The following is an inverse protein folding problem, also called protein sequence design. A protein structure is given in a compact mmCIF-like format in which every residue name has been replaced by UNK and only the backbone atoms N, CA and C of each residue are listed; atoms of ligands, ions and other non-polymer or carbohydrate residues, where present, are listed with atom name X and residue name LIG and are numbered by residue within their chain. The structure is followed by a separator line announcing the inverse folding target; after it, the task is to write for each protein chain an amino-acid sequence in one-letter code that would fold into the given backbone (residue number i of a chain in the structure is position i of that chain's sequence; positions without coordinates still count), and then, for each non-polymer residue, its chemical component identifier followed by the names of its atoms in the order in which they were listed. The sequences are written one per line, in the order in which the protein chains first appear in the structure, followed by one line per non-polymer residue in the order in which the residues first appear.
data_IF_359894379083
#
_entry.id   IF_359894379083
#
_cell.length_a   1.000
_cell.length_b   1.000
_cell.length_c   1.000
_cell.angle_alpha   90.00
_cell.angle_beta   90.00
_cell.angle_gamma   90.00
#
_symmetry.space_group_name_H-M   'P 1'
#
loop_
_entity.id
_entity.type
_entity.pdbx_description
1 polymer ?
#
# COMPACT_ATOMS: atom_id res chain seq x y z
N UNK A 1 9.04 22.08 -0.13
CA UNK A 1 8.98 23.28 -0.89
C UNK A 1 8.81 24.90 -0.16
N UNK A 2 7.19 25.01 0.19
CA UNK A 2 6.87 25.39 1.07
C UNK A 2 7.62 26.45 2.19
N UNK A 3 7.59 25.02 3.13
CA UNK A 3 8.31 25.28 3.95
C UNK A 3 9.74 26.19 4.49
N UNK A 4 10.20 26.01 3.21
CA UNK A 4 11.58 26.74 2.98
C UNK A 4 11.25 28.09 2.36
N UNK A 5 10.12 28.49 2.02
CA UNK A 5 10.06 29.98 1.36
C UNK A 5 9.18 30.47 2.56
N UNK A 6 8.70 29.47 3.24
CA UNK A 6 8.23 30.98 4.45
C UNK A 6 9.14 30.63 5.22
N UNK A 7 10.20 29.93 5.65
CA UNK A 7 11.56 30.13 6.56
C UNK A 7 12.76 31.28 6.06
N UNK A 8 12.49 31.95 4.48
CA UNK A 8 12.83 32.78 3.82
C UNK A 8 12.43 33.92 4.61
N UNK A 9 10.81 33.82 4.13
CA UNK A 9 10.49 35.65 4.28
C UNK A 9 10.30 35.76 6.18
N UNK A 10 10.30 34.92 6.78
CA UNK A 10 10.38 35.06 8.31
C UNK A 10 11.73 35.35 8.79
N UNK A 11 12.79 35.30 8.11
CA UNK A 11 14.18 35.67 8.58
C UNK A 11 14.62 34.53 9.88
N UNK A 12 15.93 34.44 9.81
CA UNK A 12 16.36 33.78 11.37
C UNK A 12 15.80 32.70 11.45
N UNK A 13 15.00 31.61 10.51
CA UNK A 13 14.50 30.70 10.44
C UNK A 13 15.32 29.43 10.03
N UNK A 14 16.80 29.33 10.40
CA UNK A 14 17.85 28.41 9.70
C UNK A 14 17.36 27.40 9.88
N UNK A 15 17.14 26.54 10.95
CA UNK A 15 16.97 25.31 10.97
C UNK A 15 15.64 24.52 10.23
N UNK A 16 14.74 25.28 9.70
CA UNK A 16 13.80 25.08 9.19
C UNK A 16 13.94 24.81 7.48
N UNK A 17 14.63 25.87 7.31
CA UNK A 17 15.61 25.38 5.75
C UNK A 17 16.18 24.66 5.60
N UNK A 18 17.45 24.14 6.82
CA UNK A 18 18.47 23.70 6.39
C UNK A 18 17.63 22.09 6.02
N UNK A 19 16.74 21.38 6.86
CA UNK A 19 16.31 20.17 7.38
C UNK A 19 15.39 20.18 5.96
N UNK A 20 14.55 20.93 5.45
CA UNK A 20 13.70 20.95 4.50
C UNK A 20 14.04 21.11 3.31
N UNK A 21 15.59 21.84 3.16
CA UNK A 21 16.30 21.39 2.07
C UNK A 21 16.98 20.19 1.66
N UNK A 22 17.37 19.67 3.04
CA UNK A 22 18.30 18.06 2.46
C UNK A 22 16.86 17.16 2.24
N UNK A 23 16.03 17.62 2.97
CA UNK A 23 14.55 16.60 2.67
C UNK A 23 14.01 16.26 1.39
N UNK A 24 14.12 17.76 0.80
CA UNK A 24 13.65 17.80 -0.66
C UNK A 24 15.15 17.58 -1.76
N UNK A 25 16.42 17.06 -1.58
CA UNK A 25 17.08 16.21 -2.18
C UNK A 25 16.96 14.78 -2.49
N UNK A 26 16.88 14.48 -0.60
CA UNK A 26 16.08 13.21 -0.50
C UNK A 26 14.98 12.54 -0.93
N UNK A 27 13.98 13.28 -1.13
CA UNK A 27 12.44 13.52 -1.81
C UNK A 27 12.94 13.32 -3.38
N UNK A 28 13.55 13.99 -3.81
CA UNK A 28 14.04 14.11 -5.32
C UNK A 28 14.91 12.52 -5.64
N UNK A 29 15.24 12.17 -4.93
CA UNK A 29 16.47 10.89 -5.28
C UNK A 29 15.12 9.91 -4.98
N UNK A 30 14.24 9.88 -4.04
CA UNK A 30 12.94 8.56 -4.27
C UNK A 30 12.73 8.91 -5.08
N UNK A 31 11.51 9.88 -5.94
CA UNK A 31 11.01 10.35 -7.01
C UNK A 31 11.86 10.00 -7.91
N UNK A 32 12.79 9.79 -8.11
CA UNK A 32 14.17 9.42 -9.67
C UNK A 32 13.50 8.34 -9.51
N UNK A 33 14.33 7.47 -8.06
CA UNK A 33 14.29 6.18 -8.26
C UNK A 33 12.62 5.49 -8.65
N UNK A 34 11.77 6.17 -8.15
CA UNK A 34 10.86 5.72 -8.59
C UNK A 34 9.95 5.72 -9.95
N UNK A 35 10.64 6.92 -10.31
CA UNK A 35 10.34 7.15 -12.02
C UNK A 35 11.40 6.07 -13.05
N UNK A 36 12.70 5.77 -12.18
CA UNK A 36 13.05 4.36 -13.19
C UNK A 36 12.80 3.39 -13.30
N UNK A 37 11.88 3.11 -12.26
CA UNK A 37 11.48 1.23 -12.14
C UNK A 37 10.39 1.56 -12.15
N UNK A 38 9.15 2.32 -11.85
CA UNK A 38 7.63 2.66 -12.28
C UNK A 38 7.54 2.14 -13.63
N UNK A 39 6.08 1.37 -13.76
CA UNK A 39 5.47 0.49 -15.25
C UNK A 39 5.02 2.19 -15.64
N UNK A 40 5.05 2.22 -17.17
CA UNK A 40 4.33 3.16 -17.79
C UNK A 40 3.44 4.25 -17.78
N UNK A 41 2.64 3.35 -17.25
CA UNK A 41 1.36 4.20 -16.64
C UNK A 41 1.08 4.94 -15.19
N UNK A 42 1.70 4.07 -14.26
CA UNK A 42 2.27 4.81 -12.82
C UNK A 42 3.52 5.75 -12.73
N UNK A 43 4.05 5.31 -13.62
CA UNK A 43 5.14 6.50 -13.96
C UNK A 43 5.00 8.05 -14.81
N UNK A 44 3.47 8.04 -15.78
CA UNK A 44 3.01 9.26 -16.18
C UNK A 44 2.25 9.70 -14.94
N UNK A 45 1.40 9.13 -14.48
CA UNK A 45 0.41 9.54 -13.53
C UNK A 45 1.21 10.11 -12.48
N UNK A 46 2.52 9.54 -11.92
CA UNK A 46 3.76 10.24 -10.54
C UNK A 46 3.90 11.46 -11.26
N UNK A 47 4.56 11.68 -12.89
CA UNK A 47 4.94 12.78 -13.35
C UNK A 47 3.83 13.78 -13.79
N UNK A 48 2.55 13.43 -13.91
CA UNK A 48 1.60 14.67 -14.02
C UNK A 48 1.24 14.70 -12.66
N UNK A 49 1.63 14.18 -11.60
CA UNK A 49 0.82 14.59 -9.83
C UNK A 49 2.39 15.32 -9.59
N UNK A 50 3.43 15.42 -10.06
CA UNK A 50 4.46 15.74 -9.65
C UNK A 50 4.70 17.51 -10.37
N UNK A 51 4.31 17.58 -11.67
CA UNK A 51 4.18 18.64 -12.70
C UNK A 51 3.00 19.03 -11.89
N UNK A 52 2.15 19.16 -11.81
CA UNK A 52 0.81 19.69 -10.82
C UNK A 52 0.84 20.26 -9.89
N UNK A 53 1.56 19.17 -9.04
CA UNK A 53 1.46 19.85 -7.17
C UNK A 53 2.56 20.38 -6.67
N UNK A 54 3.85 20.15 -7.61
CA UNK A 54 4.86 20.80 -6.83
C UNK A 54 5.59 21.77 -7.83
N UNK A 55 4.98 21.92 -9.13
CA UNK A 55 5.34 23.07 -10.00
C UNK A 55 4.42 24.27 -10.13
N UNK A 56 3.26 23.18 -10.41
CA UNK A 56 1.70 24.19 -10.74
C UNK A 56 1.05 24.57 -9.63
N UNK A 57 1.43 24.19 -8.18
CA UNK A 57 0.56 24.24 -7.25
C UNK A 57 1.66 25.59 -6.32
N UNK A 58 3.12 25.02 -6.52
CA UNK A 58 4.30 25.78 -6.08
C UNK A 58 3.73 27.47 -6.57
N UNK A 59 3.80 27.19 -7.89
CA UNK A 59 4.32 28.47 -8.72
C UNK A 59 3.09 29.36 -8.25
N UNK A 60 1.38 28.66 -8.21
CA UNK A 60 0.33 29.62 -7.72
C UNK A 60 0.17 29.94 -6.28
N UNK A 61 1.06 29.13 -5.61
CA UNK A 61 1.37 29.67 -4.36
C UNK A 61 2.09 31.19 -4.32
N UNK A 62 3.32 30.83 -4.65
CA UNK A 62 4.18 32.05 -5.22
C UNK A 62 3.28 33.61 -5.75
N UNK A 63 2.86 33.05 -6.78
CA UNK A 63 2.07 34.19 -7.57
C UNK A 63 0.60 34.91 -6.60
N UNK A 64 0.14 34.03 -5.89
CA UNK A 64 -1.10 34.23 -5.53
C UNK A 64 0.01 35.31 -4.05
N UNK A 65 0.85 34.64 -2.91
CA UNK A 65 1.34 35.19 -2.22
C UNK A 65 1.83 36.75 -2.28
N UNK A 66 2.48 36.57 -3.92
CA UNK A 66 3.27 38.04 -3.93
C UNK A 66 1.86 39.10 -4.50
N UNK A 67 0.70 38.61 -5.34
CA UNK A 67 0.10 39.73 -5.64
C UNK A 67 -0.86 39.99 -5.04
N UNK A 68 -1.55 39.22 -3.85
CA UNK A 68 -2.81 38.96 -2.92
C UNK A 68 -1.76 39.77 -1.44
N UNK A 69 -0.82 39.65 -1.36
CA UNK A 69 -0.31 40.02 -0.11
C UNK A 69 0.98 40.74 0.24
N UNK A 70 1.10 41.78 1.14
CA UNK A 70 2.63 42.25 1.25
C UNK A 70 2.53 42.18 2.95
N UNK A 71 4.57 42.33 2.59
CA UNK A 71 4.76 42.57 3.87
C UNK A 71 4.76 41.17 4.95
N UNK A 72 4.39 41.61 6.46
CA UNK A 72 3.88 40.99 7.16
C UNK A 72 2.41 39.58 6.77
N UNK A 73 1.88 40.37 6.08
CA UNK A 73 0.37 39.35 5.93
C UNK A 73 0.81 38.48 4.62
N UNK A 74 1.34 38.74 4.24
CA UNK A 74 2.48 37.29 3.29
C UNK A 74 3.18 36.33 4.13
N UNK A 75 3.57 36.32 5.48
CA UNK A 75 4.21 35.68 6.15
C UNK A 75 3.23 34.80 6.77
N UNK A 76 1.77 35.47 7.37
CA UNK A 76 0.80 35.16 7.96
C UNK A 76 0.16 34.42 6.86
N UNK A 77 -0.16 34.63 5.76
CA UNK A 77 -0.98 33.46 4.90
C UNK A 77 0.05 32.49 4.30
N UNK A 78 1.13 32.72 4.43
CA UNK A 78 2.07 31.56 3.70
C UNK A 78 2.37 30.56 5.27
N UNK A 79 2.06 30.71 5.94
CA UNK A 79 2.46 30.06 7.74
C UNK A 79 0.92 29.39 6.96
N UNK A 80 -0.45 29.52 7.26
CA UNK A 80 -1.75 29.20 7.18
C UNK A 80 -1.60 27.71 5.89
N UNK A 81 -0.93 28.54 4.96
CA UNK A 81 -1.00 27.27 3.70
C UNK A 81 0.12 26.04 4.41
N UNK A 82 0.98 26.75 4.81
CA UNK A 82 1.84 25.54 5.27
C UNK A 82 1.73 24.38 6.54
N UNK A 83 0.55 25.22 7.22
CA UNK A 83 0.14 24.52 8.56
C UNK A 83 -1.00 23.60 7.29
N UNK A 84 -1.86 24.12 6.65
CA UNK A 84 -3.34 23.10 5.95
C UNK A 84 -1.92 21.93 5.35
N UNK A 85 -1.31 22.17 4.40
CA UNK A 85 -0.33 21.15 4.14
C UNK A 85 0.48 20.35 4.83
N UNK A 86 0.49 20.48 5.98
CA UNK A 86 1.36 19.60 7.12
C UNK A 86 0.31 19.01 7.85
N UNK A 87 -0.66 19.88 8.03
CA UNK A 87 -2.27 18.75 8.61
C UNK A 87 -2.88 17.73 7.35
N UNK A 88 -2.71 18.05 6.32
CA UNK A 88 -3.21 17.27 5.10
C UNK A 88 -2.70 15.67 4.90
N UNK A 89 -1.09 15.81 5.23
CA UNK A 89 -0.15 14.73 5.15
C UNK A 89 -0.48 13.64 6.48
N UNK A 90 -1.34 14.13 7.55
CA UNK A 90 -1.70 13.09 8.36
C UNK A 90 -2.62 12.00 7.58
N UNK A 91 -3.38 12.34 7.02
CA UNK A 91 -4.41 11.37 6.27
C UNK A 91 -3.00 9.95 6.02
N UNK A 92 -2.21 9.64 6.13
CA UNK A 92 -1.39 8.96 5.57
C UNK A 92 -1.62 8.06 6.63
N UNK A 93 -0.85 8.42 7.91
CA UNK A 93 -0.70 8.04 9.48
C UNK A 93 -2.04 7.95 9.87
N UNK A 94 -3.23 8.15 9.73
CA UNK A 94 -4.61 8.21 9.88
C UNK A 94 -5.28 6.65 9.48
N UNK A 95 -4.60 6.37 7.82
CA UNK A 95 -4.70 5.17 7.21
C UNK A 95 -4.29 4.12 7.61
N UNK A 96 -3.01 4.39 7.90
CA UNK A 96 -2.47 3.10 8.82
C UNK A 96 -3.09 2.69 9.79
N UNK A 97 -3.45 3.66 11.15
CA UNK A 97 -3.83 3.29 11.87
C UNK A 97 -5.24 2.92 11.90
N UNK A 98 -6.29 3.04 10.97
CA UNK A 98 -7.67 2.64 10.67
C UNK A 98 -7.37 0.98 9.90
N UNK A 99 -6.32 1.07 9.75
CA UNK A 99 -6.15 -0.56 8.69
C UNK A 99 -5.39 -1.31 10.39
N UNK A 100 -4.45 -1.03 11.24
CA UNK A 100 -4.44 -1.40 12.31
C UNK A 100 -5.58 -2.16 12.98
N UNK A 101 -6.34 -1.41 13.51
CA UNK A 101 -7.84 -1.91 14.38
C UNK A 101 -8.47 -2.59 13.44
N UNK A 102 -8.63 -2.12 12.05
CA UNK A 102 -9.38 -3.15 11.03
C UNK A 102 -8.38 -5.05 11.03
N UNK A 103 -7.32 -5.10 11.22
CA UNK A 103 -6.38 -6.41 10.92
C UNK A 103 -6.10 -6.48 12.17
N UNK A 104 -6.23 -5.72 13.37
CA UNK A 104 -5.90 -6.13 14.72
C UNK A 104 -4.14 -6.79 14.32
N UNK A 105 -3.76 -6.01 13.13
CA UNK A 105 -1.72 -6.62 13.49
C UNK A 105 -1.12 -5.25 12.65
N UNK A 106 -0.29 -5.35 13.95
CA UNK A 106 0.60 -3.66 13.43
C UNK A 106 1.50 -4.43 12.71
N UNK A 107 1.48 -5.53 11.42
CA UNK A 107 3.11 -5.66 10.33
C UNK A 107 3.31 -4.33 9.82
N UNK A 108 2.18 -3.14 9.10
CA UNK A 108 2.27 -2.07 8.84
C UNK A 108 2.63 -0.68 9.40
N UNK A 109 3.20 -1.06 10.99
CA UNK A 109 3.24 -0.16 11.72
C UNK A 109 4.39 -0.32 12.42
N UNK A 110 5.65 -0.16 12.03
CA UNK A 110 6.92 -0.63 13.19
C UNK A 110 7.20 0.63 14.23
N UNK A 111 7.10 0.43 15.38
CA UNK A 111 7.65 0.44 16.40
C UNK A 111 8.28 2.04 16.42
N UNK A 112 9.55 1.41 15.99
CA UNK A 112 10.49 2.79 15.82
C UNK A 112 10.35 3.82 14.94
N UNK A 113 9.70 3.94 13.82
CA UNK A 113 9.19 4.52 12.55
C UNK A 113 8.08 5.55 13.78
N UNK A 114 7.33 5.09 14.69
CA UNK A 114 6.27 5.45 15.28
C UNK A 114 6.78 6.69 16.04
N UNK A 115 7.47 6.04 16.85
CA UNK A 115 8.89 6.66 17.90
C UNK A 115 9.31 7.91 17.60
N UNK A 116 10.32 7.93 16.33
CA UNK A 116 11.33 8.52 16.04
C UNK A 116 10.09 10.11 15.21
N UNK A 117 8.83 9.46 14.82
CA UNK A 117 7.95 10.49 14.42
C UNK A 117 7.74 11.66 15.25
N UNK A 118 7.06 10.63 16.77
CA UNK A 118 6.77 11.52 17.78
C UNK A 118 8.18 12.43 18.39
N UNK A 119 9.02 11.78 18.37
CA UNK A 119 10.00 12.46 19.17
C UNK A 119 10.94 14.09 17.66
N UNK A 120 10.54 14.05 16.76
CA UNK A 120 10.45 14.77 15.51
C UNK A 120 9.36 15.67 16.00
N UNK A 121 8.18 14.99 16.10
CA UNK A 121 6.97 16.18 16.83
C UNK A 121 7.06 16.88 17.47
N UNK A 122 7.60 16.28 18.49
CA UNK A 122 8.26 17.09 20.03
C UNK A 122 9.02 18.01 20.02
N UNK A 123 10.55 17.80 19.05
CA UNK A 123 11.72 18.81 18.60
C UNK A 123 11.02 20.18 18.05
N UNK A 124 9.93 20.11 17.08
CA UNK A 124 9.61 20.78 15.65
C UNK A 124 8.45 21.65 16.64
N UNK A 125 7.62 21.04 18.01
CA UNK A 125 6.55 21.87 18.98
C UNK A 125 7.94 22.25 19.88
N UNK A 126 8.50 22.05 20.47
CA UNK A 126 9.46 22.87 21.00
C UNK A 126 9.76 24.04 20.39
N UNK A 127 10.69 23.64 19.54
CA UNK A 127 11.23 25.12 18.57
C UNK A 127 10.37 26.20 18.34
N UNK A 128 9.19 25.48 17.44
CA UNK A 128 7.75 26.76 17.35
C UNK A 128 7.40 27.18 18.69
N UNK A 129 7.42 26.61 19.76
CA UNK A 129 6.60 27.35 21.12
C UNK A 129 8.31 28.29 21.39
N UNK A 130 9.34 28.04 21.41
CA UNK A 130 10.77 28.93 21.84
C UNK A 130 10.90 30.20 20.91
N UNK A 131 10.01 29.96 19.26
CA UNK A 131 10.55 31.12 18.17
C UNK A 131 8.80 32.14 18.20
N UNK A 132 7.92 31.66 19.17
CA UNK A 132 6.77 31.93 19.24
C UNK A 132 5.82 31.62 17.93
N UNK A 133 6.23 30.63 17.40
CA UNK A 133 5.63 30.46 15.78
C UNK A 133 4.70 29.46 16.10
N UNK A 134 3.59 30.22 15.93
CA UNK A 134 2.26 28.94 16.07
C UNK A 134 2.13 28.21 15.17
N UNK A 135 2.85 28.78 13.64
CA UNK A 135 2.34 27.96 12.37
C UNK A 135 3.41 26.62 12.59
N UNK A 136 4.76 26.88 12.96
CA UNK A 136 5.31 25.04 13.45
C UNK A 136 4.78 24.67 14.40
N UNK A 137 4.58 25.19 15.34
CA UNK A 137 3.76 24.56 16.58
C UNK A 137 2.58 23.45 15.96
N UNK A 138 1.51 24.20 15.35
CA UNK A 138 0.37 23.82 15.34
C UNK A 138 0.29 22.27 14.41
N UNK A 139 0.65 22.23 13.28
CA UNK A 139 0.89 20.57 12.70
C UNK A 139 1.53 19.69 13.69
N UNK A 140 2.40 20.39 14.39
CA UNK A 140 3.70 19.28 15.79
C UNK A 140 2.35 18.51 16.76
N UNK A 141 1.46 19.67 16.98
CA UNK A 141 0.93 19.07 18.31
C UNK A 141 -0.24 18.28 17.62
N UNK A 142 -0.41 17.79 16.71
CA UNK A 142 -1.28 17.05 15.78
C UNK A 142 -0.58 16.11 15.52
N UNK A 143 1.16 16.52 15.19
CA UNK A 143 1.81 15.03 14.45
C UNK A 143 1.67 14.13 16.35
N UNK A 144 2.17 15.12 17.21
CA UNK A 144 2.38 14.66 18.42
C UNK A 144 1.38 13.96 18.90
N UNK A 145 0.28 13.99 18.66
CA UNK A 145 -1.23 13.45 19.51
C UNK A 145 -1.16 11.91 18.28
N UNK A 146 -1.07 12.13 17.00
CA UNK A 146 -1.12 11.22 16.38
C UNK A 146 -0.03 10.20 16.60
N UNK A 147 1.14 10.56 17.16
CA UNK A 147 2.13 9.68 17.31
C UNK A 147 2.13 8.66 18.99
N UNK A 148 1.47 9.25 19.52
CA UNK A 148 0.83 8.54 21.14
C UNK A 148 -0.06 8.00 20.75
N UNK A 149 -1.26 8.36 20.17
CA UNK A 149 -2.01 7.19 19.40
C UNK A 149 -1.36 5.79 19.11
N UNK A 150 -0.37 6.04 18.09
CA UNK A 150 0.14 5.35 17.19
C UNK A 150 1.01 4.11 18.23
N UNK A 151 1.62 4.58 19.34
CA UNK A 151 2.63 3.99 20.18
C UNK A 151 1.58 3.14 20.95
N UNK A 152 0.23 3.88 21.64
CA UNK A 152 -0.53 3.21 22.27
C UNK A 152 -1.23 1.88 21.21
N UNK A 153 -1.71 2.00 20.03
CA UNK A 153 -2.11 1.63 18.79
C UNK A 153 -1.28 -0.06 18.85
N UNK A 154 0.32 0.67 18.70
CA UNK A 154 1.08 -0.92 18.90
C UNK A 154 1.42 -1.53 19.97
N UNK A 155 1.04 -0.97 21.21
CA UNK A 155 1.23 -1.63 22.10
C UNK A 155 -0.18 -2.52 22.74
N UNK A 156 -1.27 -2.16 22.40
CA UNK A 156 -2.37 -2.68 22.31
C UNK A 156 -2.15 -4.43 21.39
N UNK A 157 -2.07 -3.86 20.42
CA UNK A 157 -2.24 -5.06 19.23
C UNK A 157 -1.50 -5.83 19.06
N UNK A 158 0.46 -5.02 19.33
CA UNK A 158 1.20 -6.23 19.58
C UNK A 158 1.20 -7.45 20.89
N UNK A 159 0.28 -7.24 21.84
CA UNK A 159 -0.07 -8.58 22.59
C UNK A 159 -1.16 -9.29 22.33
N UNK A 160 -1.73 -8.77 21.27
CA UNK A 160 -2.66 -9.78 20.92
C UNK A 160 -2.30 -10.86 20.21
N UNK A 161 -1.51 -10.23 19.37
CA UNK A 161 -0.66 -11.60 18.97
C UNK A 161 -0.14 -12.89 19.46
N UNK A 162 0.49 -12.64 20.84
CA UNK A 162 1.15 -13.03 21.60
C UNK A 162 0.60 -13.97 21.76
N UNK A 163 -0.99 -13.64 22.09
CA UNK A 163 -2.03 -14.84 22.93
C UNK A 163 -2.67 -15.42 22.27
N UNK A 164 -2.54 -15.84 20.32
CA UNK A 164 -3.47 -16.52 19.58
C UNK A 164 -2.16 -17.58 19.05
N UNK A 165 -1.64 -17.09 19.53
CA UNK A 165 0.18 -18.12 18.62
C UNK A 165 0.21 -18.84 19.69
N UNK A 166 0.08 -18.90 21.04
CA UNK A 166 0.09 -19.75 22.36
C UNK A 166 -0.99 -20.49 22.22
N UNK A 167 -1.96 -20.59 21.67
CA UNK A 167 -3.37 -21.10 21.36
C UNK A 167 -3.93 -22.47 20.57
N UNK A 168 -2.85 -22.18 19.27
CA UNK A 168 -2.97 -23.28 19.10
C UNK A 168 -2.57 -25.09 19.53
N UNK A 169 -3.51 -25.78 19.31
CA UNK A 169 -3.28 -26.94 20.38
C UNK A 169 -2.07 -27.94 19.38
N UNK A 170 -1.51 -28.51 19.79
CA UNK A 170 -0.18 -29.47 19.62
C UNK A 170 -0.67 -30.62 19.21
N UNK A 171 -1.97 -31.03 18.41
CA UNK A 171 -2.15 -32.08 18.40
C UNK A 171 -2.28 -32.32 16.70
N UNK A 172 -1.75 -31.81 16.09
CA UNK A 172 -1.61 -32.17 14.72
C UNK A 172 -0.44 -32.80 14.56
N UNK A 173 0.40 -32.95 15.48
CA UNK A 173 1.86 -33.56 15.20
C UNK A 173 1.91 -34.61 15.76
N UNK A 174 0.94 -35.48 15.97
CA UNK A 174 0.90 -37.13 16.25
C UNK A 174 0.56 -37.49 15.12
N UNK A 175 -0.36 -37.23 14.32
CA UNK A 175 -0.96 -37.33 13.09
C UNK A 175 0.32 -37.56 11.52
N UNK A 176 1.01 -36.33 11.77
CA UNK A 176 2.14 -36.42 10.60
C UNK A 176 3.52 -37.05 10.93
N UNK A 177 3.31 -37.79 12.31
CA UNK A 177 4.60 -38.59 13.06
C UNK A 177 4.15 -40.38 12.26
N UNK A 178 2.83 -40.07 12.81
CA UNK A 178 2.27 -41.53 12.37
C UNK A 178 2.23 -41.95 10.96
N UNK A 179 2.01 -40.37 9.99
CA UNK A 179 1.98 -40.71 8.46
C UNK A 179 3.77 -41.06 8.08
N UNK A 180 4.55 -40.27 8.40
CA UNK A 180 6.07 -40.48 8.09
C UNK A 180 6.48 -42.32 8.63
N UNK A 181 6.05 -42.57 9.58
CA UNK A 181 6.53 -43.51 10.34
C UNK A 181 6.04 -45.05 9.41
N UNK A 182 4.83 -44.94 9.24
CA UNK A 182 4.15 -46.01 8.24
C UNK A 182 4.86 -46.27 6.55
N UNK A 183 5.38 -44.70 6.28
CA UNK A 183 6.17 -44.74 5.08
C UNK A 183 7.58 -45.11 4.10
N UNK A 184 7.98 -45.52 5.43
CA UNK A 184 9.45 -45.86 5.48
C UNK A 184 9.95 -47.59 5.14
N UNK A 185 10.09 -47.72 3.86
CA UNK A 185 10.72 -49.13 3.60
C UNK A 185 9.68 -50.30 2.83
N UNK A 186 10.16 -51.16 1.63
CA UNK A 186 10.24 -50.53 0.66
C UNK A 186 9.81 -50.87 -0.82
N UNK A 187 9.81 -50.68 -2.24
CA UNK A 187 9.00 -51.20 -3.42
C UNK A 187 7.86 -52.03 -3.24
N UNK A 188 7.26 -51.65 -3.84
CA UNK A 188 5.87 -52.74 -4.50
C UNK A 188 5.99 -51.74 -6.13
N UNK A 189 6.06 -51.88 -6.92
CA UNK A 189 5.88 -51.48 -8.15
C UNK A 189 4.17 -51.89 -8.09
N UNK A 190 3.25 -50.68 -8.62
CA UNK A 190 1.90 -50.92 -8.85
C UNK A 190 1.64 -50.54 -10.27
N UNK A 191 1.91 -50.70 -11.33
CA UNK A 191 1.46 -50.35 -12.72
C UNK A 191 0.06 -50.14 -12.85
N UNK A 192 -0.67 -49.51 -13.07
CA UNK A 192 -2.29 -49.66 -13.49
C UNK A 192 -2.01 -49.96 -14.87
N UNK A 193 -2.66 -50.73 -15.41
CA UNK A 193 -2.73 -51.38 -16.83
C UNK A 193 -4.28 -51.28 -17.03
N UNK A 194 -4.54 -50.14 -18.05
CA UNK A 194 -6.33 -50.14 -18.17
C UNK A 194 -6.95 -51.57 -18.75
N UNK A 195 -7.90 -51.80 -18.60
CA UNK A 195 -8.62 -52.87 -18.70
C UNK A 195 -8.98 -52.68 -20.30
N UNK A 196 -8.73 -53.41 -21.24
CA UNK A 196 -9.30 -54.03 -22.28
C UNK A 196 -10.81 -54.36 -22.59
N UNK A 197 -11.41 -53.97 -23.38
CA UNK A 197 -12.51 -54.24 -24.24
C UNK A 197 -12.88 -55.88 -24.29
N UNK A 198 -13.89 -56.48 -24.18
CA UNK A 198 -14.42 -57.62 -24.72
C UNK A 198 -16.02 -58.20 -23.75
N UNK A 199 -17.19 -59.10 -23.98
CA UNK A 199 -18.00 -59.01 -25.37
C UNK A 199 -19.09 -58.97 -24.24
N UNK A 200 -20.23 -58.85 -25.85
CA UNK A 200 -21.63 -59.75 -25.92
C UNK A 200 -22.59 -59.45 -24.89
N UNK A 201 -23.53 -58.92 -25.78
CA UNK A 201 -24.84 -59.09 -25.80
C UNK A 201 -26.19 -59.00 -24.96
N UNK A 202 -27.08 -57.78 -25.56
CA UNK A 202 -28.63 -57.68 -25.30
C UNK A 202 -28.97 -58.86 -25.11
N UNK A 203 -30.54 -58.73 -24.11
CA UNK A 203 -31.81 -59.41 -24.08
C UNK A 203 -32.04 -58.39 -23.60
N UNK A 204 -33.50 -58.25 -24.11
CA UNK A 204 -34.73 -57.21 -23.82
C UNK A 204 -35.32 -58.13 -22.52
N UNK A 205 -36.16 -56.63 -21.63
CA UNK A 205 -37.19 -56.93 -21.42
C UNK A 205 -37.91 -55.34 -20.61
N UNK A 206 -38.93 -54.88 -20.61
CA UNK A 206 -40.09 -54.28 -19.66
C UNK A 206 -39.70 -53.92 -18.56
N UNK A 207 -39.97 -52.24 -18.01
CA UNK A 207 -40.46 -51.97 -17.66
C UNK A 207 -40.87 -50.19 -17.30
N UNK A 208 -42.03 -49.69 -17.80
CA UNK A 208 -42.68 -48.57 -17.22
C UNK A 208 -42.18 -47.35 -15.85
N UNK A 209 -41.35 -45.78 -16.52
CA UNK A 209 -42.18 -44.96 -15.98
C UNK A 209 -41.80 -44.78 -14.40
N UNK A 210 -41.20 -43.29 -14.63
CA UNK A 210 -41.34 -42.24 -13.87
C UNK A 210 -39.95 -41.45 -14.19
N UNK A 211 -40.47 -39.87 -14.36
CA UNK A 211 -40.31 -38.50 -14.13
C UNK A 211 -39.14 -37.98 -13.49
N UNK A 212 -38.33 -37.06 -13.69
CA UNK A 212 -37.58 -36.38 -13.22
C UNK A 212 -36.28 -35.94 -14.11
N UNK A 213 -36.40 -34.28 -14.34
CA UNK A 213 -35.01 -33.85 -15.48
C UNK A 213 -34.41 -33.02 -14.46
N UNK A 214 -32.98 -33.47 -15.09
CA UNK A 214 -31.95 -32.45 -14.61
C UNK A 214 -31.19 -32.24 -15.51
N UNK A 215 -30.57 -30.74 -15.52
CA UNK A 215 -30.02 -29.79 -16.40
C UNK A 215 -28.61 -29.80 -16.95
N UNK A 216 -28.42 -29.60 -17.88
CA UNK A 216 -26.98 -29.25 -18.18
C UNK A 216 -25.58 -28.99 -17.52
N UNK A 217 -24.66 -29.46 -17.34
CA UNK A 217 -23.13 -29.13 -17.18
C UNK A 217 -22.61 -28.12 -17.93
N UNK A 218 -22.10 -27.00 -17.69
CA UNK A 218 -21.60 -25.94 -18.77
C UNK A 218 -19.92 -26.50 -18.13
N UNK A 219 -19.43 -26.95 -18.89
CA UNK A 219 -17.83 -26.62 -18.64
C UNK A 219 -17.66 -25.22 -19.69
N UNK A 220 -16.69 -24.17 -19.02
CA UNK A 220 -16.60 -22.89 -20.05
C UNK A 220 -14.92 -22.61 -19.32
N UNK A 221 -14.01 -22.96 -20.04
CA UNK A 221 -12.42 -22.59 -20.27
C UNK A 221 -12.14 -21.82 -21.05
N UNK A 222 -11.95 -20.36 -20.25
CA UNK A 222 -10.70 -19.87 -21.70
C UNK A 222 -11.11 -18.21 -21.66
N UNK A 223 -10.62 -17.63 -21.00
CA UNK A 223 -10.22 -16.52 -21.68
C UNK A 223 -8.93 -15.59 -21.32
N UNK A 224 -7.59 -15.95 -21.85
CA UNK A 224 -6.13 -14.77 -21.43
C UNK A 224 -6.61 -13.40 -22.41
N UNK A 225 -6.88 -12.73 -21.99
CA UNK A 225 -7.15 -11.29 -23.16
C UNK A 225 -5.66 -10.62 -22.79
N UNK A 226 -5.06 -10.69 -23.94
CA UNK A 226 -3.84 -9.91 -23.58
C UNK A 226 -4.61 -9.03 -25.44
N UNK A 227 -4.45 -7.56 -24.97
CA UNK A 227 -4.18 -6.33 -26.15
C UNK A 227 -3.24 -6.14 -26.64
N UNK A 228 -3.36 -5.93 -27.82
CA UNK A 228 -2.23 -4.93 -28.54
C UNK A 228 -3.30 -4.75 -29.93
N UNK A 229 -3.25 -3.38 -29.35
CA UNK A 229 -3.56 -2.37 -30.73
C UNK A 229 -2.82 -2.13 -31.64
N UNK A 230 -2.87 -1.71 -33.02
CA UNK A 230 -3.49 -2.14 -34.00
C UNK A 230 -3.09 -1.58 -35.38
N UNK A 231 -2.67 -2.57 -36.56
CA UNK A 231 -2.04 -2.23 -38.09
C UNK A 231 -3.23 -2.66 -39.07
N UNK A 232 -3.60 -2.13 -40.13
CA UNK A 232 -4.08 -2.77 -41.24
C UNK A 232 -2.44 -3.35 -42.01
N UNK A 233 -3.59 -3.88 -43.56
CA UNK A 233 -3.77 -5.33 -43.61
C UNK A 233 -2.90 -5.92 -44.27
N UNK A 234 -3.31 -7.76 -44.72
CA UNK A 234 -3.05 -8.08 -45.77
C UNK A 234 -1.89 -9.36 -45.66
N UNK A 235 -1.59 -9.80 -44.97
CA UNK A 235 -1.29 -11.11 -46.08
C UNK A 235 -1.30 -12.73 -45.57
N UNK A 236 -1.64 -13.68 -45.84
CA UNK A 236 -1.79 -14.89 -46.23
C UNK A 236 -1.08 -15.55 -45.60
N UNK A 237 -0.81 -16.59 -44.46
CA UNK A 237 0.10 -17.46 -44.25
C UNK A 237 -1.04 -18.58 -43.94
N UNK A 238 -0.38 -19.76 -44.89
CA UNK A 238 -1.39 -21.01 -44.55
C UNK A 238 -0.33 -22.02 -43.71
N UNK A 239 -1.51 -22.90 -43.18
CA UNK A 239 -1.26 -24.11 -41.99
C UNK A 239 -0.90 -25.34 -43.30
N UNK A 240 0.73 -25.61 -42.91
CA UNK A 240 0.87 -27.08 -43.46
C UNK A 240 0.58 -27.98 -41.96
N UNK A 241 0.29 -28.98 -42.20
CA UNK A 241 -0.38 -30.22 -41.30
C UNK A 241 0.87 -30.89 -40.97
#
# INVERSE_FOLDING_TARGET
MIWIYYAFLKSHVILLITINSFGCVIETIYIAIYLTYATKHARVSTLRLLLLVNFGGFCLILLLSHFLSQGRTRVEVLGWVCVTFSVSVFAAPLSVMRMVIRTKSVEFMPFNLSFFLTLSAVMWLCYGLLLKDLYVATPNIIGFSFGVVQMALYAKYRNTKTIVEEKLPEHKADVVKQIKIFTTTPEVEVQVQAPVTSDANSTDAHQNSERGTDQYVHAQTCRNEKIIEPSMPGQLVTCEV
#
